data_IF_563523557347
#
_entry.id   IF_563523557347
#
_cell.length_a   1.000
_cell.length_b   1.000
_cell.length_c   1.000
_cell.angle_alpha   90.00
_cell.angle_beta   90.00
_cell.angle_gamma   90.00
#
_symmetry.space_group_name_H-M   'P 1'
#
loop_
_entity.id
_entity.type
_entity.pdbx_description
1 polymer ?
#
# COMPACT_ATOMS: atom_id res chain seq x y z
N UNK A 1 1.92 22.24 -17.10
CA UNK A 1 1.97 20.69 -16.60
C UNK A 1 2.75 19.83 -17.29
N UNK A 2 3.88 20.20 -17.95
CA UNK A 2 4.33 19.23 -19.12
C UNK A 2 4.73 17.77 -18.03
N UNK A 3 5.24 17.65 -16.95
CA UNK A 3 5.69 16.26 -16.23
C UNK A 3 4.92 15.49 -15.90
N UNK A 4 2.97 15.88 -16.38
CA UNK A 4 2.39 14.93 -15.49
C UNK A 4 1.95 14.29 -16.60
N UNK A 5 2.04 14.27 -18.10
CA UNK A 5 1.39 13.74 -19.10
C UNK A 5 2.38 12.51 -20.55
N UNK A 6 3.66 12.26 -19.37
CA UNK A 6 3.98 11.15 -20.02
C UNK A 6 2.83 9.82 -19.71
N UNK A 7 2.28 9.54 -21.39
CA UNK A 7 1.66 8.77 -21.32
C UNK A 7 2.12 7.46 -20.53
N UNK A 8 1.67 6.84 -19.59
CA UNK A 8 1.64 5.89 -18.77
C UNK A 8 1.29 4.50 -19.73
N UNK A 9 0.50 5.06 -20.89
CA UNK A 9 -0.10 3.92 -21.78
C UNK A 9 1.07 3.54 -22.59
N UNK A 10 2.16 4.33 -23.34
CA UNK A 10 2.53 4.36 -24.43
C UNK A 10 4.03 3.23 -24.09
N UNK A 11 4.70 3.54 -23.29
CA UNK A 11 5.59 2.56 -22.36
C UNK A 11 5.24 1.29 -21.55
N UNK A 12 4.62 1.27 -21.58
CA UNK A 12 3.51 0.14 -20.79
C UNK A 12 3.18 -0.97 -21.77
N UNK A 13 2.31 -0.77 -23.33
CA UNK A 13 2.25 -1.37 -24.42
C UNK A 13 3.15 -2.76 -24.54
N UNK A 14 4.70 -2.36 -24.36
CA UNK A 14 5.47 -3.22 -24.51
C UNK A 14 6.08 -4.25 -23.29
N UNK A 15 5.44 -4.05 -22.35
CA UNK A 15 5.36 -4.90 -20.92
C UNK A 15 5.02 -6.24 -20.84
N UNK A 16 5.72 -6.60 -19.74
CA UNK A 16 4.89 -8.32 -19.67
C UNK A 16 3.65 -7.96 -19.09
N UNK A 17 2.55 -8.95 -19.54
CA UNK A 17 1.14 -8.52 -19.39
C UNK A 17 0.64 -9.82 -18.23
N UNK A 18 0.04 -9.06 -17.25
CA UNK A 18 -0.53 -10.28 -15.52
C UNK A 18 -1.87 -9.47 -15.85
N UNK A 19 -2.42 -10.42 -15.32
CA UNK A 19 -3.89 -10.20 -15.17
C UNK A 19 -4.80 -10.17 -13.58
N UNK A 20 -4.81 -8.81 -13.24
CA UNK A 20 -4.76 -8.55 -11.56
C UNK A 20 -6.17 -8.25 -11.36
N UNK A 21 -7.12 -8.53 -10.06
CA UNK A 21 -8.26 -8.22 -9.54
C UNK A 21 -7.57 -6.74 -8.97
N UNK A 22 -7.99 -5.21 -9.33
CA UNK A 22 -7.82 -3.98 -9.01
C UNK A 22 -8.82 -4.11 -7.31
N UNK A 23 -9.79 -5.10 -7.41
CA UNK A 23 -10.52 -4.91 -6.34
C UNK A 23 -11.12 -6.76 -5.74
N UNK A 24 -10.83 -7.35 -4.68
CA UNK A 24 -11.10 -8.36 -4.65
C UNK A 24 -12.06 -9.52 -4.94
N UNK A 25 -12.04 -10.40 -5.78
CA UNK A 25 -13.08 -11.20 -6.67
C UNK A 25 -14.42 -11.47 -5.21
N UNK A 26 -13.59 -12.21 -4.23
CA UNK A 26 -14.48 -12.46 -3.33
C UNK A 26 -15.91 -11.88 -2.53
N UNK A 27 -15.20 -10.40 -2.17
CA UNK A 27 -16.29 -9.24 -2.35
C UNK A 27 -16.69 -8.61 -3.84
N UNK A 28 -16.22 -8.45 -4.71
CA UNK A 28 -16.64 -7.63 -6.17
C UNK A 28 -16.76 -8.98 -7.35
N UNK A 29 -17.88 -10.19 -7.07
CA UNK A 29 -17.26 -11.27 -7.71
C UNK A 29 -18.01 -10.66 -9.39
N UNK A 30 -18.76 -9.72 -9.45
CA UNK A 30 -18.87 -8.92 -10.71
C UNK A 30 -17.39 -7.86 -11.84
N UNK A 31 -17.17 -7.48 -10.94
CA UNK A 31 -15.25 -6.93 -11.22
C UNK A 31 -14.29 -8.34 -11.88
N UNK A 32 -13.86 -8.37 -13.19
CA UNK A 32 -13.15 -9.04 -13.83
C UNK A 32 -11.74 -8.72 -13.47
N UNK A 33 -10.75 -9.21 -13.47
CA UNK A 33 -9.13 -9.14 -13.24
C UNK A 33 -9.30 -7.93 -15.20
N UNK A 34 -7.98 -7.22 -14.41
CA UNK A 34 -7.86 -6.05 -15.71
C UNK A 34 -6.38 -6.72 -16.36
N UNK A 35 -6.13 -6.31 -17.26
CA UNK A 35 -4.64 -6.47 -18.34
C UNK A 35 -3.70 -5.82 -17.90
N UNK A 36 -3.09 -5.76 -17.40
CA UNK A 36 -1.79 -4.83 -16.48
C UNK A 36 -0.73 -5.19 -17.57
N UNK A 37 0.21 -4.14 -18.16
CA UNK A 37 1.96 -4.61 -18.19
C UNK A 37 2.88 -4.07 -17.30
N UNK A 38 3.36 -4.78 -16.75
CA UNK A 38 4.40 -4.31 -15.80
C UNK A 38 6.02 -4.46 -16.74
N UNK A 39 6.91 -3.55 -15.70
CA UNK A 39 8.31 -3.19 -16.70
C UNK A 39 8.96 -4.85 -16.74
N UNK A 40 10.02 -4.76 -17.71
CA UNK A 40 10.75 -5.61 -18.57
C UNK A 40 9.80 -6.31 -19.90
N UNK A 41 11.03 -7.04 -20.38
CA UNK A 41 10.71 -7.34 -21.83
C UNK A 41 9.74 -9.02 -21.82
N UNK A 42 8.75 -9.27 -22.75
CA UNK A 42 8.11 -10.39 -22.98
C UNK A 42 9.00 -11.58 -22.89
N UNK A 43 8.64 -12.24 -22.33
CA UNK A 43 9.69 -13.90 -21.45
C UNK A 43 10.98 -13.16 -20.89
N UNK A 44 11.46 -11.56 -20.35
CA UNK A 44 12.51 -11.79 -19.13
C UNK A 44 11.76 -12.03 -17.51
N UNK A 45 10.49 -12.36 -17.68
CA UNK A 45 10.16 -12.65 -16.22
C UNK A 45 9.88 -14.25 -15.92
N UNK A 46 10.80 -14.90 -15.13
CA UNK A 46 11.16 -15.94 -15.11
C UNK A 46 9.82 -16.91 -14.36
N UNK A 47 10.18 -18.62 -14.51
CA UNK A 47 9.28 -19.40 -13.49
C UNK A 47 9.24 -19.06 -12.36
N UNK A 48 8.20 -19.37 -11.60
CA UNK A 48 7.88 -19.10 -10.22
C UNK A 48 8.22 -17.29 -9.92
N UNK A 49 7.31 -16.36 -10.53
CA UNK A 49 7.22 -15.56 -11.46
C UNK A 49 8.38 -14.27 -10.56
N UNK A 50 9.48 -14.13 -11.52
CA UNK A 50 10.73 -13.69 -11.26
C UNK A 50 11.66 -13.10 -12.07
N UNK A 51 12.22 -11.68 -10.98
CA UNK A 51 13.10 -11.01 -12.26
C UNK A 51 14.68 -10.37 -11.26
N UNK A 52 14.72 -9.45 -11.85
CA UNK A 52 16.31 -8.87 -11.38
C UNK A 52 15.44 -8.60 -9.29
N UNK A 53 14.83 -7.94 -9.41
CA UNK A 53 14.10 -7.56 -7.93
C UNK A 53 13.18 -8.21 -6.90
N UNK A 54 12.87 -9.32 -7.52
CA UNK A 54 11.75 -10.12 -6.76
C UNK A 54 11.78 -11.53 -7.12
N UNK A 55 11.10 -12.08 -5.96
CA UNK A 55 11.01 -13.97 -6.95
C UNK A 55 9.91 -14.36 -6.10
N UNK A 56 8.91 -14.97 -6.88
CA UNK A 56 7.82 -15.70 -5.92
C UNK A 56 8.02 -17.59 -5.28
N UNK A 57 7.38 -17.68 -4.63
CA UNK A 57 7.73 -19.19 -4.28
C UNK A 57 5.99 -19.80 -3.45
N UNK A 58 5.89 -20.68 -3.73
CA UNK A 58 4.98 -21.42 -2.66
C UNK A 58 5.79 -22.66 -1.97
N UNK A 59 5.95 -22.28 -1.06
CA UNK A 59 6.87 -23.22 0.12
C UNK A 59 6.01 -24.54 0.25
N UNK A 60 6.58 -25.57 0.28
CA UNK A 60 5.87 -27.39 1.09
C UNK A 60 6.38 -26.96 2.44
N UNK A 61 5.55 -27.22 3.44
CA UNK A 61 6.23 -27.68 4.80
C UNK A 61 6.89 -26.38 5.49
N UNK A 62 6.72 -24.95 5.22
CA UNK A 62 7.00 -24.14 5.93
C UNK A 62 6.37 -23.98 7.19
N UNK A 63 7.26 -24.30 8.28
CA UNK A 63 6.50 -24.08 9.68
C UNK A 63 6.66 -23.08 10.73
N UNK A 64 7.66 -22.02 10.05
CA UNK A 64 7.46 -20.57 10.80
C UNK A 64 7.58 -19.91 9.35
N UNK A 65 6.92 -18.58 9.63
CA UNK A 65 7.00 -17.14 9.31
C UNK A 65 8.41 -17.14 9.14
N UNK A 66 8.92 -15.63 8.63
CA UNK A 66 9.86 -14.79 8.42
C UNK A 66 9.66 -14.17 9.59
N UNK A 67 10.98 -13.77 10.21
CA UNK A 67 10.41 -12.71 11.35
C UNK A 67 11.53 -13.32 12.99
N UNK A 68 10.42 -13.07 13.90
CA UNK A 68 11.31 -13.00 14.61
C UNK A 68 10.09 -13.94 15.63
N UNK A 69 10.72 -15.36 16.05
CA UNK A 69 10.14 -16.63 16.18
C UNK A 69 10.23 -16.88 17.75
N UNK A 70 9.71 -18.15 18.30
CA UNK A 70 9.52 -18.66 19.53
C UNK A 70 9.69 -19.75 19.31
N UNK A 71 10.37 -20.99 19.78
CA UNK A 71 10.59 -21.80 20.12
C UNK A 71 9.37 -22.74 20.67
N UNK A 72 9.56 -23.94 21.03
CA UNK A 72 8.40 -24.18 21.82
C UNK A 72 9.20 -24.37 23.33
N UNK A 73 9.97 -24.30 23.77
CA UNK A 73 10.90 -23.62 25.04
C UNK A 73 10.47 -21.97 25.15
N UNK A 74 10.21 -21.18 24.46
CA UNK A 74 10.10 -20.10 24.60
C UNK A 74 11.27 -18.87 24.34
N UNK A 75 12.48 -19.69 23.94
CA UNK A 75 13.50 -19.17 22.80
C UNK A 75 13.46 -17.97 22.10
N UNK A 76 13.92 -16.94 21.99
CA UNK A 76 13.26 -16.29 20.79
C UNK A 76 14.71 -16.40 19.56
N UNK A 77 14.10 -16.49 18.23
CA UNK A 77 15.18 -16.92 16.90
C UNK A 77 14.73 -16.01 16.42
N UNK A 78 15.73 -15.65 15.33
CA UNK A 78 15.28 -14.90 13.87
C UNK A 78 15.02 -15.84 12.65
N UNK A 79 14.15 -16.29 11.99
CA UNK A 79 14.24 -16.35 10.71
C UNK A 79 14.47 -15.72 9.46
N UNK A 80 14.97 -15.56 8.69
CA UNK A 80 14.88 -14.88 7.47
C UNK A 80 15.13 -15.64 6.11
N UNK A 81 15.00 -15.27 4.82
CA UNK A 81 15.00 -15.76 3.51
C UNK A 81 16.51 -16.04 3.32
N UNK A 82 17.10 -17.00 2.34
CA UNK A 82 16.20 -17.45 2.25
C UNK A 82 15.16 -18.98 1.83
N UNK A 83 14.23 -19.09 1.81
CA UNK A 83 13.63 -20.20 1.75
C UNK A 83 14.18 -21.67 1.25
N UNK A 84 14.92 -22.62 1.51
CA UNK A 84 15.74 -23.94 1.79
C UNK A 84 15.13 -25.05 1.20
N UNK A 85 13.61 -25.16 1.74
CA UNK A 85 13.04 -26.22 1.28
C UNK A 85 12.53 -26.79 -0.12
N UNK A 86 11.47 -27.32 0.05
CA UNK A 86 10.71 -27.91 -1.28
C UNK A 86 9.94 -26.95 -0.92
N UNK A 87 9.63 -26.57 -2.87
CA UNK A 87 8.61 -25.76 -3.30
C UNK A 87 7.76 -26.08 -4.30
N UNK A 88 6.74 -25.95 -4.51
CA UNK A 88 5.80 -26.18 -5.24
C UNK A 88 6.18 -25.82 -7.21
N UNK A 89 5.57 -26.55 -7.84
CA UNK A 89 6.07 -26.54 -9.16
C UNK A 89 5.72 -24.99 -9.55
N UNK A 90 6.57 -24.28 -10.11
CA UNK A 90 6.95 -22.94 -10.06
C UNK A 90 5.77 -22.24 -11.29
N UNK A 91 5.12 -21.86 -11.28
CA UNK A 91 4.27 -20.43 -12.53
C UNK A 91 5.02 -20.22 -13.53
N UNK A 92 4.52 -20.76 -14.93
CA UNK A 92 5.44 -20.51 -15.90
C UNK A 92 5.05 -19.57 -16.92
N UNK A 93 5.78 -18.19 -17.46
CA UNK A 93 5.14 -17.82 -18.68
C UNK A 93 4.90 -18.45 -19.93
N UNK A 94 4.17 -17.76 -20.74
CA UNK A 94 3.27 -18.67 -21.80
C UNK A 94 4.55 -18.46 -22.64
N UNK A 95 4.45 -19.37 -23.93
CA UNK A 95 5.02 -19.55 -25.00
C UNK A 95 5.82 -17.83 -25.40
N UNK A 96 4.81 -17.11 -25.04
CA UNK A 96 5.10 -15.39 -25.76
C UNK A 96 5.50 -14.70 -24.75
N UNK A 97 5.95 -15.04 -23.59
CA UNK A 97 6.65 -14.46 -22.61
C UNK A 97 5.57 -13.95 -21.48
N UNK A 98 4.49 -14.11 -21.30
CA UNK A 98 3.32 -13.38 -20.49
C UNK A 98 2.85 -14.64 -19.38
N UNK A 99 1.86 -13.82 -18.65
CA UNK A 99 0.95 -14.69 -17.39
C UNK A 99 -0.59 -14.40 -17.79
N UNK A 100 -0.84 -13.31 -18.59
CA UNK A 100 -2.04 -13.46 -19.01
C UNK A 100 -2.98 -14.25 -19.31
N UNK A 101 -2.28 -15.67 -19.65
CA UNK A 101 -2.90 -16.93 -20.28
C UNK A 101 -3.70 -17.59 -18.95
N UNK A 102 -3.33 -17.52 -17.89
CA UNK A 102 -2.83 -18.35 -16.63
C UNK A 102 -5.25 -18.50 -16.07
N UNK A 103 -6.03 -19.44 -16.13
CA UNK A 103 -7.04 -19.45 -16.08
C UNK A 103 -7.44 -19.10 -14.80
N UNK A 104 -8.24 -17.77 -13.94
CA UNK A 104 -8.59 -17.62 -13.10
C UNK A 104 -9.24 -18.25 -11.87
N UNK A 105 -9.16 -19.52 -12.32
CA UNK A 105 -9.87 -20.80 -11.54
C UNK A 105 -8.72 -21.67 -10.93
N UNK A 106 -7.30 -21.42 -11.76
CA UNK A 106 -6.68 -22.23 -11.54
C UNK A 106 -5.61 -21.74 -10.30
N UNK A 107 -4.69 -21.95 -9.85
CA UNK A 107 -3.87 -22.18 -8.27
C UNK A 107 -2.83 -21.29 -8.70
N UNK A 108 -2.35 -21.50 -9.93
CA UNK A 108 -1.21 -20.51 -9.97
C UNK A 108 -1.71 -19.06 -10.76
N UNK A 109 -2.37 -18.74 -10.57
CA UNK A 109 -3.16 -17.66 -10.97
C UNK A 109 -3.46 -16.53 -9.99
N UNK A 110 -3.08 -16.96 -8.21
CA UNK A 110 -3.21 -16.27 -7.77
C UNK A 110 -1.82 -16.42 -7.32
N UNK A 111 -0.95 -17.20 -7.74
CA UNK A 111 0.81 -16.84 -7.72
C UNK A 111 0.92 -15.35 -8.14
N UNK A 112 0.56 -16.07 -10.07
CA UNK A 112 0.83 -15.01 -10.76
C UNK A 112 0.39 -13.72 -10.52
N UNK A 113 -0.77 -13.24 -9.72
CA UNK A 113 -1.45 -11.99 -9.24
C UNK A 113 -0.79 -11.23 -8.36
N UNK A 114 -0.26 -12.00 -7.27
CA UNK A 114 0.49 -11.62 -6.38
C UNK A 114 1.57 -10.90 -7.19
N UNK A 115 2.62 -11.59 -7.51
CA UNK A 115 3.86 -11.18 -8.53
C UNK A 115 3.60 -9.87 -9.01
N UNK A 116 2.35 -9.79 -10.10
CA UNK A 116 1.95 -9.15 -10.86
C UNK A 116 1.73 -7.48 -10.06
N UNK A 117 1.17 -8.00 -9.17
CA UNK A 117 0.41 -6.82 -8.17
C UNK A 117 1.71 -6.20 -7.40
N UNK A 118 3.17 -7.21 -6.93
CA UNK A 118 3.73 -6.16 -6.18
C UNK A 118 4.67 -5.51 -7.74
N UNK A 119 4.66 -6.32 -8.52
CA UNK A 119 5.39 -5.32 -9.56
C UNK A 119 4.78 -4.12 -10.41
N UNK A 120 3.45 -4.51 -10.26
CA UNK A 120 2.97 -3.20 -11.32
C UNK A 120 3.10 -1.84 -9.94
N UNK A 121 2.72 -2.10 -8.44
CA UNK A 121 3.56 -1.14 -7.58
C UNK A 121 4.41 -0.70 -7.83
N UNK A 122 5.32 -1.43 -7.64
CA UNK A 122 6.81 -0.97 -7.88
C UNK A 122 7.23 -0.03 -9.31
N UNK A 123 6.89 -0.76 -10.25
CA UNK A 123 6.47 0.17 -11.26
C UNK A 123 5.74 1.51 -11.57
N UNK A 124 4.99 1.89 -10.65
CA UNK A 124 5.03 3.17 -10.30
C UNK A 124 5.48 4.03 -9.92
N UNK A 125 5.46 3.54 -8.62
CA UNK A 125 6.45 4.37 -7.68
C UNK A 125 7.62 4.77 -8.09
N UNK A 126 8.19 3.75 -9.04
CA UNK A 126 9.58 4.09 -9.39
C UNK A 126 9.80 4.97 -10.65
N UNK A 127 8.08 5.59 -10.84
CA UNK A 127 8.16 6.35 -12.19
C UNK A 127 7.85 7.53 -11.58
N UNK A 128 7.26 7.46 -10.56
CA UNK A 128 7.03 8.84 -9.34
C UNK A 128 8.25 9.15 -9.30
N UNK A 129 9.22 8.55 -8.44
CA UNK A 129 10.53 8.42 -7.64
C UNK A 129 11.53 9.25 -9.27
N UNK A 130 11.33 8.08 -10.41
CA UNK A 130 11.61 8.62 -11.71
C UNK A 130 13.63 8.16 -11.76
N UNK A 131 13.05 6.97 -10.51
CA UNK A 131 14.01 6.24 -10.65
C UNK A 131 13.89 4.95 -9.94
N UNK A 132 14.91 3.43 -10.43
CA UNK A 132 15.07 2.40 -9.69
C UNK A 132 14.82 2.42 -8.09
N UNK A 133 14.16 1.60 -7.29
CA UNK A 133 14.20 1.37 -5.87
C UNK A 133 15.16 0.58 -5.39
N UNK A 134 16.20 1.19 -4.98
CA UNK A 134 17.15 -0.05 -4.30
C UNK A 134 16.47 -0.71 -2.47
N UNK A 135 16.46 -2.06 -2.53
CA UNK A 135 16.23 -2.74 -1.77
C UNK A 135 17.02 -2.07 -0.25
N UNK A 136 16.51 -1.56 0.74
CA UNK A 136 17.16 -1.82 1.82
C UNK A 136 17.89 -2.48 2.78
N UNK A 137 17.46 -3.79 2.57
CA UNK A 137 18.17 -5.00 2.22
C UNK A 137 19.21 -5.62 1.53
N UNK A 138 19.47 -4.97 0.43
CA UNK A 138 20.01 -5.23 -0.99
C UNK A 138 21.79 -5.52 -0.32
N UNK A 139 22.32 -5.40 0.50
CA UNK A 139 23.52 -5.95 1.28
C UNK A 139 23.23 -7.55 1.82
N UNK A 140 22.42 -8.09 1.94
CA UNK A 140 22.44 -9.33 2.79
C UNK A 140 21.43 -9.98 1.43
N UNK A 141 20.70 -9.49 0.86
CA UNK A 141 19.39 -10.33 -0.01
C UNK A 141 19.73 -9.21 -1.43
N UNK A 142 19.76 -9.62 -2.57
CA UNK A 142 19.75 -9.01 -4.16
C UNK A 142 18.34 -8.99 -4.25
N UNK A 143 17.22 -9.74 -3.61
CA UNK A 143 16.33 -9.63 -3.92
C UNK A 143 14.93 -10.61 -2.54
N UNK A 144 13.99 -9.73 -2.83
CA UNK A 144 12.49 -9.89 -2.18
C UNK A 144 12.14 -10.96 -2.52
N UNK A 145 12.34 -11.94 -1.96
CA UNK A 145 11.47 -13.62 -1.74
C UNK A 145 10.09 -13.22 -1.12
N UNK A 146 8.89 -13.20 -2.26
CA UNK A 146 7.63 -13.65 -1.95
C UNK A 146 7.39 -15.08 -1.53
N UNK A 147 6.36 -14.75 -0.64
CA UNK A 147 6.47 -16.43 -0.21
C UNK A 147 4.73 -16.95 -0.16
N UNK A 148 3.96 -17.49 -0.62
CA UNK A 148 2.70 -18.23 -0.90
C UNK A 148 2.46 -19.30 0.55
N UNK A 149 1.38 -18.10 1.38
CA UNK A 149 1.17 -19.07 2.80
C UNK A 149 -0.01 -19.12 3.11
N UNK A 150 -0.87 -19.33 2.73
CA UNK A 150 -2.83 -19.51 2.82
C UNK A 150 -3.30 -20.06 4.24
N UNK A 151 -2.52 -20.38 4.97
CA UNK A 151 -2.62 -21.01 6.78
C UNK A 151 -2.05 -19.76 7.39
N UNK A 152 -1.27 -18.71 6.86
CA UNK A 152 -1.20 -17.79 7.83
C UNK A 152 -2.40 -16.32 7.76
N UNK A 153 -2.56 -16.45 9.05
CA UNK A 153 -3.74 -15.54 9.00
C UNK A 153 -3.50 -13.89 9.32
N UNK A 154 -2.80 -13.89 7.96
CA UNK A 154 -1.85 -11.98 8.48
C UNK A 154 -0.87 -12.12 6.28
N UNK A 155 -1.15 -10.87 6.38
CA UNK A 155 0.14 -10.59 5.30
C UNK A 155 1.18 -9.42 5.71
N UNK A 156 2.63 -9.81 5.65
CA UNK A 156 3.74 -9.17 6.02
C UNK A 156 4.78 -9.04 5.16
N UNK A 157 5.65 -8.17 5.27
CA UNK A 157 6.57 -7.89 4.41
C UNK A 157 7.95 -7.82 5.67
N UNK A 158 9.12 -7.70 5.75
CA UNK A 158 10.71 -7.82 6.41
C UNK A 158 11.66 -7.72 5.79
N UNK A 159 12.79 -7.78 6.48
CA UNK A 159 13.77 -7.75 5.73
C UNK A 159 14.34 -8.87 4.83
N UNK A 160 14.09 -8.44 3.51
CA UNK A 160 14.26 -9.25 2.67
C UNK A 160 13.44 -10.47 1.96
N UNK A 161 11.83 -10.20 2.54
CA UNK A 161 10.64 -11.29 2.42
C UNK A 161 9.51 -10.44 2.38
N UNK A 162 8.43 -11.11 1.41
CA UNK A 162 6.98 -10.54 1.51
C UNK A 162 6.38 -11.72 1.98
N UNK A 163 5.81 -12.28 3.04
CA UNK A 163 5.01 -13.22 3.62
C UNK A 163 3.18 -12.74 3.19
N UNK A 164 2.66 -14.16 1.97
CA UNK A 164 0.84 -13.63 1.69
C UNK A 164 0.17 -14.93 2.28
N UNK A 165 -0.94 -14.35 3.40
CA UNK A 165 -1.68 -15.46 3.88
C UNK A 165 -2.99 -15.12 3.31
N UNK A 166 -4.24 -15.41 4.01
CA UNK A 166 -4.95 -15.45 4.23
C UNK A 166 -6.23 -15.26 5.36
N UNK A 167 -7.08 -14.73 4.84
CA UNK A 167 -8.22 -14.17 6.42
C UNK A 167 -9.20 -15.68 6.63
N UNK A 168 -9.31 -16.25 8.00
CA UNK A 168 -9.87 -17.51 8.19
C UNK A 168 -11.00 -16.97 9.42
N UNK A 169 -12.27 -16.44 8.40
CA UNK A 169 -13.50 -16.55 8.89
C UNK A 169 -14.18 -17.72 10.36
N UNK A 170 -14.47 -17.19 11.15
CA UNK A 170 -14.86 -18.47 12.08
C UNK A 170 -16.21 -19.40 11.43
N UNK A 171 -16.44 -19.06 10.53
CA UNK A 171 -17.79 -19.58 9.33
C UNK A 171 -17.12 -20.97 8.50
N UNK A 172 -15.90 -20.85 8.61
CA UNK A 172 -14.93 -21.23 7.67
C UNK A 172 -14.47 -20.85 6.14
N UNK A 173 -15.24 -19.67 5.77
CA UNK A 173 -14.60 -19.06 4.50
C UNK A 173 -13.46 -18.38 4.74
N UNK A 174 -12.19 -18.80 3.65
CA UNK A 174 -11.06 -18.15 2.86
C UNK A 174 -11.15 -16.82 2.82
N UNK A 175 -10.38 -15.95 3.12
CA UNK A 175 -10.62 -15.02 2.34
C UNK A 175 -9.15 -14.59 1.74
N UNK A 176 -8.92 -14.91 0.26
CA UNK A 176 -7.10 -14.91 -0.19
C UNK A 176 -6.46 -13.44 -0.29
N UNK A 177 -5.40 -13.23 0.80
CA UNK A 177 -5.39 -12.06 0.45
C UNK A 177 -4.39 -11.58 -0.52
N UNK A 178 -3.93 -13.08 -1.11
CA UNK A 178 -3.19 -12.83 -2.81
C UNK A 178 -4.07 -12.59 -3.72
N UNK A 179 -5.44 -12.47 -3.65
CA UNK A 179 -6.18 -11.96 -4.40
C UNK A 179 -6.82 -10.27 -4.16
N UNK A 180 -5.94 -10.03 -3.19
CA UNK A 180 -6.22 -8.27 -2.81
C UNK A 180 -5.32 -7.47 -3.45
N UNK A 181 -5.90 -6.76 -4.00
CA UNK A 181 -4.83 -6.02 -4.74
C UNK A 181 -4.32 -4.84 -3.51
N UNK A 182 -4.55 -4.19 -2.99
CA UNK A 182 -4.79 -3.24 -1.95
C UNK A 182 -3.68 -3.90 -0.44
N UNK A 183 -3.95 -5.18 -0.35
CA UNK A 183 -3.07 -6.12 0.66
C UNK A 183 -1.52 -5.76 -0.16
N UNK A 184 -1.41 -6.02 -1.35
CA UNK A 184 -0.01 -6.17 -1.82
C UNK A 184 0.24 -5.42 -2.15
N UNK A 185 -0.60 -4.04 -2.50
CA UNK A 185 0.17 -2.85 -2.64
C UNK A 185 0.72 -2.15 -1.38
N UNK A 186 -0.07 -2.33 -0.58
CA UNK A 186 0.42 -1.63 0.95
C UNK A 186 1.54 -2.46 1.20
N UNK A 187 1.36 -3.74 1.88
CA UNK A 187 2.83 -4.32 1.98
C UNK A 187 4.28 -3.67 0.93
N UNK A 188 3.72 -3.38 0.39
CA UNK A 188 5.21 -3.16 -0.69
C UNK A 188 5.28 -2.15 -0.85
N UNK A 189 4.38 -0.87 -0.48
CA UNK A 189 4.25 0.61 0.04
C UNK A 189 5.44 0.61 1.22
N UNK A 190 5.04 -0.36 2.44
CA UNK A 190 6.33 -0.17 3.28
C UNK A 190 8.00 -0.51 2.69
N UNK A 191 8.38 -1.50 2.00
CA UNK A 191 9.64 -1.95 1.62
C UNK A 191 9.52 -0.62 0.34
N UNK A 192 8.93 0.33 -0.41
CA UNK A 192 9.40 1.51 -1.05
C UNK A 192 10.09 2.15 -0.18
N UNK A 193 9.05 2.38 0.88
CA UNK A 193 9.60 3.88 2.00
C UNK A 193 11.22 3.24 2.83
N UNK A 194 11.00 2.03 3.20
CA UNK A 194 12.21 1.87 3.47
C UNK A 194 13.61 1.85 2.66
N UNK A 195 13.32 1.33 1.62
CA UNK A 195 13.82 1.37 0.46
C UNK A 195 14.33 2.54 0.03
N UNK A 196 14.13 3.98 0.19
CA UNK A 196 13.80 5.40 -0.31
C UNK A 196 14.39 6.38 0.77
N UNK A 197 13.58 5.96 2.83
CA UNK A 197 14.23 6.91 3.32
C UNK A 197 15.30 5.62 4.67
N UNK A 198 14.99 4.57 4.59
CA UNK A 198 16.09 3.98 5.63
C UNK A 198 14.73 3.64 7.10
N UNK A 199 15.82 2.37 7.51
CA UNK A 199 15.34 2.28 9.01
C UNK A 199 15.66 3.33 9.87
N UNK A 200 15.05 3.71 11.00
CA UNK A 200 15.34 4.89 11.71
C UNK A 200 16.33 4.18 12.94
N UNK A 201 17.24 4.72 13.43
CA UNK A 201 18.20 4.27 14.42
C UNK A 201 17.46 3.96 15.91
N UNK A 202 17.01 2.82 16.53
CA UNK A 202 15.95 2.37 17.68
C UNK A 202 16.17 4.03 18.88
N UNK A 203 16.96 4.56 18.74
CA UNK A 203 17.05 5.95 20.10
C UNK A 203 16.16 7.32 19.11
N UNK A 204 16.18 7.21 17.83
CA UNK A 204 15.49 8.26 17.08
C UNK A 204 13.90 7.98 16.83
N UNK A 205 13.46 6.28 16.67
CA UNK A 205 12.21 5.92 16.28
C UNK A 205 11.37 6.73 17.41
N UNK A 206 10.61 7.55 16.86
CA UNK A 206 8.90 7.60 17.64
C UNK A 206 7.48 7.87 17.57
N UNK A 207 6.19 7.26 18.29
CA UNK A 207 5.48 7.06 17.55
C UNK A 207 4.54 7.12 16.30
N UNK A 208 5.04 8.33 15.67
CA UNK A 208 4.48 8.90 14.47
C UNK A 208 5.04 8.68 13.21
N UNK A 209 6.59 7.84 13.37
CA UNK A 209 7.34 6.97 12.81
C UNK A 209 6.40 5.74 12.27
N UNK A 210 5.82 5.03 13.13
CA UNK A 210 5.11 3.70 12.40
C UNK A 210 3.64 4.40 12.33
N UNK A 211 2.82 5.21 12.81
CA UNK A 211 1.77 5.71 12.67
C UNK A 211 2.14 6.09 10.87
N UNK A 212 3.11 6.78 10.57
CA UNK A 212 3.70 7.15 9.18
C UNK A 212 4.04 6.00 8.30
N UNK A 213 4.67 5.00 8.33
CA UNK A 213 5.14 3.62 7.72
C UNK A 213 3.56 3.28 7.35
N UNK A 214 2.59 3.16 8.10
CA UNK A 214 1.13 2.68 7.90
C UNK A 214 0.42 3.49 7.10
N UNK A 215 0.60 4.90 7.42
CA UNK A 215 -0.42 5.66 6.58
C UNK A 215 0.30 6.08 5.12
N UNK A 216 2.15 6.05 4.76
CA UNK A 216 2.64 5.71 3.72
C UNK A 216 2.29 4.75 2.93
N UNK A 217 2.26 3.49 3.49
CA UNK A 217 1.75 1.94 2.67
C UNK A 217 0.59 2.26 2.20
N UNK A 218 -0.81 2.98 3.42
CA UNK A 218 -2.02 3.17 2.30
C UNK A 218 -1.98 4.03 1.38
N UNK A 219 -1.54 4.89 1.39
CA UNK A 219 -1.15 5.60 0.31
C UNK A 219 -0.64 5.25 -0.86
N UNK A 220 -0.18 3.87 -0.42
CA UNK A 220 0.76 3.81 -1.74
C UNK A 220 -0.29 2.69 -2.70
N UNK A 221 -0.78 1.91 -1.84
CA UNK A 221 -2.41 1.47 -2.01
C UNK A 221 -3.36 1.86 -2.93
N UNK A 222 -3.40 3.31 -2.09
CA UNK A 222 -4.53 4.88 -2.94
C UNK A 222 -4.18 4.82 -4.23
N UNK A 223 -2.92 5.21 -4.24
CA UNK A 223 -2.16 5.71 -5.78
C UNK A 223 -2.27 4.68 -7.16
N UNK A 224 -1.61 3.62 -6.14
CA UNK A 224 -1.43 2.44 -6.99
C UNK A 224 -2.88 2.09 -7.87
N UNK A 225 -4.03 1.76 -6.62
CA UNK A 225 -5.11 1.23 -7.55
C UNK A 225 -6.29 1.83 -8.21
N UNK A 226 -5.85 3.66 -8.31
CA UNK A 226 -6.50 4.36 -9.24
C UNK A 226 -5.28 4.56 -10.68
N UNK A 227 -4.31 3.76 -10.62
CA UNK A 227 -3.59 3.22 -12.27
C UNK A 227 -5.04 2.30 -12.89
N UNK A 228 -5.75 1.08 -12.30
CA UNK A 228 -6.65 0.69 -12.89
C UNK A 228 -8.10 1.31 -13.86
N UNK A 229 -7.83 0.73 -15.11
CA UNK A 229 -8.66 1.79 -15.91
C UNK A 229 -10.27 1.43 -15.37
N UNK A 230 -9.92 0.06 -15.05
CA UNK A 230 -11.51 -0.55 -14.62
C UNK A 230 -11.80 -0.25 -13.64
N UNK A 231 -11.28 0.62 -12.58
CA UNK A 231 -11.05 0.99 -11.26
C UNK A 231 -11.82 2.15 -11.05
N UNK A 232 -10.99 3.04 -11.83
CA UNK A 232 -11.54 4.53 -12.04
C UNK A 232 -12.61 4.86 -13.22
N UNK A 233 -13.19 3.92 -13.61
CA UNK A 233 -14.73 4.03 -14.77
C UNK A 233 -15.24 3.72 -13.37
N UNK A 234 -15.43 2.65 -12.77
CA UNK A 234 -16.44 2.21 -12.00
C UNK A 234 -16.79 3.15 -10.64
N UNK A 235 -15.55 3.72 -10.27
CA UNK A 235 -15.47 4.39 -9.17
C UNK A 235 -16.29 5.35 -9.35
N UNK A 236 -16.00 6.16 -10.52
CA UNK A 236 -16.93 7.68 -11.34
C UNK A 236 -18.21 7.14 -11.88
N UNK A 237 -18.47 6.20 -12.14
CA UNK A 237 -19.70 5.91 -12.26
C UNK A 237 -20.48 5.44 -10.96
N UNK A 238 -19.92 5.46 -9.57
CA UNK A 238 -20.56 5.08 -8.46
C UNK A 238 -21.12 6.04 -7.93
N UNK A 239 -19.86 7.43 -8.05
CA UNK A 239 -19.91 8.27 -7.38
C UNK A 239 -20.08 9.43 -7.75
N UNK A 240 -20.08 9.60 -9.32
CA UNK A 240 -20.01 10.93 -10.23
C UNK A 240 -18.99 12.09 -9.53
N UNK A 241 -18.09 11.40 -9.18
CA UNK A 241 -16.99 12.30 -8.36
C UNK A 241 -17.34 12.54 -7.09
N UNK A 242 -17.77 12.45 -6.47
CA UNK A 242 -18.34 12.99 -4.88
C UNK A 242 -17.48 11.93 -4.09
N UNK A 243 -16.49 11.90 -4.06
CA UNK A 243 -15.94 11.34 -2.93
C UNK A 243 -16.03 11.14 -1.44
N UNK A 244 -16.09 12.60 -0.98
CA UNK A 244 -16.96 12.70 0.20
C UNK A 244 -17.79 11.87 0.83
N UNK A 245 -18.31 11.04 -0.18
CA UNK A 245 -19.52 9.91 0.68
C UNK A 245 -18.73 8.16 0.19
N UNK A 246 -19.45 7.42 1.05
CA UNK A 246 -18.75 6.04 1.44
C UNK A 246 -18.61 5.63 -0.41
N UNK A 247 -17.53 5.30 -0.27
CA UNK A 247 -16.58 4.64 -1.64
C UNK A 247 -15.88 3.71 -1.33
N UNK A 248 -15.38 2.75 -2.81
CA UNK A 248 -14.26 1.97 -3.14
C UNK A 248 -13.14 2.78 -2.87
N UNK A 249 -12.97 4.26 -3.14
CA UNK A 249 -11.17 4.56 -3.43
C UNK A 249 -11.04 4.89 -1.37
N UNK A 250 -11.81 5.27 -0.61
CA UNK A 250 -11.48 5.05 0.29
C UNK A 250 -11.15 4.14 1.30
N UNK A 251 -11.83 2.81 0.69
CA UNK A 251 -11.42 1.51 1.58
C UNK A 251 -10.22 0.44 1.42
N UNK A 252 -9.48 0.44 2.10
CA UNK A 252 -8.22 -0.30 2.24
C UNK A 252 -8.79 -1.85 2.74
N UNK A 253 -8.11 -2.56 2.16
CA UNK A 253 -7.87 -4.04 2.50
C UNK A 253 -9.85 -4.59 2.87
N UNK A 254 -10.29 -4.18 1.84
CA UNK A 254 -11.98 -5.12 2.27
C UNK A 254 -12.06 -6.10 2.79
N UNK A 255 -12.63 -6.93 3.85
CA UNK A 255 -12.88 -7.93 4.32
C UNK A 255 -14.13 -8.40 3.77
N UNK A 256 -15.34 -7.93 4.39
CA UNK A 256 -16.87 -7.57 3.68
C UNK A 256 -16.85 -6.86 3.18
N UNK A 257 -18.58 -6.36 2.87
CA UNK A 257 -18.91 -5.31 2.40
C UNK A 257 -19.51 -4.33 3.58
N UNK A 258 -18.65 -4.40 5.14
CA UNK A 258 -19.11 -3.49 5.51
C UNK A 258 -18.01 -3.15 6.47
N UNK A 259 -16.57 -4.31 6.48
CA UNK A 259 -15.68 -4.29 7.07
C UNK A 259 -14.20 -4.16 6.39
N UNK A 260 -13.75 -2.98 6.62
CA UNK A 260 -12.18 -2.99 5.78
C UNK A 260 -11.28 -3.23 7.13
N UNK A 261 -10.17 -2.76 6.99
CA UNK A 261 -8.99 -2.93 7.78
C UNK A 261 -8.99 -1.38 8.11
N UNK A 262 -9.21 -0.23 7.30
CA UNK A 262 -8.96 1.14 6.89
C UNK A 262 -9.40 2.35 6.36
N UNK A 263 -9.81 3.15 6.63
CA UNK A 263 -10.63 4.06 5.87
C UNK A 263 -9.55 5.25 5.57
N UNK A 264 -9.67 5.98 4.13
CA UNK A 264 -8.73 7.12 3.92
C UNK A 264 -10.01 8.10 4.53
N UNK A 265 -11.44 7.91 4.12
CA UNK A 265 -12.79 8.91 4.79
C UNK A 265 -12.44 9.16 5.98
N UNK A 266 -11.99 9.37 6.73
CA UNK A 266 -12.47 9.37 8.43
C UNK A 266 -12.39 10.87 9.40
N UNK A 267 -13.10 10.55 10.48
CA UNK A 267 -13.28 12.02 11.04
C UNK A 267 -12.20 11.85 12.32
N UNK A 268 -10.63 11.10 12.36
CA UNK A 268 -9.56 11.06 13.44
C UNK A 268 -8.91 12.30 13.05
N UNK A 269 -8.61 13.04 14.41
CA UNK A 269 -7.41 14.10 14.16
C UNK A 269 -6.14 13.74 15.22
N UNK A 270 -5.32 14.51 15.59
CA UNK A 270 -4.10 14.04 16.57
C UNK A 270 -4.84 14.76 17.78
N UNK A 271 -5.55 15.50 17.95
CA UNK A 271 -6.40 15.54 19.27
C UNK A 271 -6.85 14.29 19.95
N UNK A 272 -7.26 12.99 19.44
CA UNK A 272 -8.03 11.87 19.49
C UNK A 272 -6.69 10.99 19.93
N UNK A 273 -5.26 11.62 20.05
CA UNK A 273 -4.12 10.81 19.85
C UNK A 273 -3.31 11.58 20.92
N UNK A 274 -3.82 12.56 21.51
CA UNK A 274 -2.63 13.98 22.66
C UNK A 274 -2.33 12.67 24.14
N UNK A 275 -3.61 12.39 24.63
CA UNK A 275 -3.46 11.80 25.84
C UNK A 275 -2.84 10.22 25.38
N UNK A 276 -2.26 9.87 24.58
CA UNK A 276 -1.46 8.81 24.05
C UNK A 276 -2.12 7.50 23.36
N UNK A 277 -1.50 6.54 22.35
CA UNK A 277 -2.21 5.85 21.88
C UNK A 277 -1.50 4.56 22.25
N UNK A 278 -2.13 3.08 21.50
CA UNK A 278 -2.22 1.92 21.46
C UNK A 278 -1.69 1.25 20.28
N UNK A 279 -2.51 1.48 19.28
CA UNK A 279 -2.20 1.08 17.86
C UNK A 279 -1.86 1.96 16.56
N UNK A 280 -0.78 1.97 16.06
CA UNK A 280 -0.06 2.97 15.19
C UNK A 280 -1.21 2.86 13.79
N UNK A 281 -1.96 1.51 13.32
CA UNK A 281 -2.66 1.81 12.74
C UNK A 281 -3.70 2.60 12.76
N UNK A 282 -4.38 2.73 13.82
CA UNK A 282 -5.28 4.19 14.44
C UNK A 282 -4.39 5.39 14.37
N UNK A 283 -3.02 5.50 14.93
CA UNK A 283 -1.94 6.62 14.66
C UNK A 283 -1.68 6.93 13.22
N UNK A 284 -1.65 6.33 12.27
CA UNK A 284 -1.90 6.77 10.77
C UNK A 284 -3.18 7.12 10.50
N UNK A 285 -4.30 7.11 11.17
CA UNK A 285 -5.59 7.48 10.42
C UNK A 285 -5.82 8.87 10.04
N UNK A 286 -4.99 9.84 10.86
CA UNK A 286 -5.03 11.67 10.75
C UNK A 286 -3.90 11.92 9.72
N UNK A 287 -3.28 11.19 9.46
CA UNK A 287 -2.44 11.40 7.97
C UNK A 287 -2.77 11.11 6.65
N UNK A 288 -3.42 9.65 6.93
CA UNK A 288 -3.82 9.19 5.88
C UNK A 288 -4.98 10.29 5.23
N UNK A 289 -6.13 10.47 6.35
CA UNK A 289 -6.84 11.42 6.07
C UNK A 289 -6.59 12.90 5.27
N UNK A 290 -6.01 13.18 6.33
CA UNK A 290 -4.87 14.52 5.81
C UNK A 290 -4.59 14.38 4.02
N UNK A 291 -3.97 13.70 3.78
CA UNK A 291 -3.65 13.51 2.28
C UNK A 291 -4.80 12.71 0.72
N UNK A 292 -5.58 11.75 1.77
CA UNK A 292 -7.10 11.69 1.01
C UNK A 292 -7.83 13.28 0.75
N UNK A 293 -7.88 14.02 1.75
CA UNK A 293 -8.48 15.15 1.61
C UNK A 293 -7.89 16.17 0.63
N UNK A 294 -6.52 16.21 0.68
CA UNK A 294 -5.41 16.69 -0.73
C UNK A 294 -6.39 16.17 -2.28
N UNK A 295 -6.04 14.72 -2.28
CA UNK A 295 -6.11 14.47 -3.60
C UNK A 295 -8.30 14.68 -3.91
N UNK A 296 -8.85 14.37 -3.05
CA UNK A 296 -10.23 15.20 -3.41
C UNK A 296 -10.18 16.53 -3.58
N UNK A 297 -9.66 17.27 -2.89
CA UNK A 297 -9.88 18.71 -2.88
C UNK A 297 -9.28 19.31 -4.15
N UNK A 298 -7.88 18.69 -4.74
CA UNK A 298 -7.33 18.95 -6.06
C UNK A 298 -8.24 19.05 -7.51
N UNK A 299 -8.41 17.52 -6.90
CA UNK A 299 -9.70 16.75 -8.09
C UNK A 299 -11.11 17.40 -8.32
N UNK A 300 -11.62 18.30 -7.38
CA UNK A 300 -12.70 19.28 -7.22
C UNK A 300 -12.04 20.44 -7.60
N UNK A 301 -10.91 20.79 -7.41
CA UNK A 301 -10.17 22.23 -7.73
C UNK A 301 -9.90 21.98 -9.53
N UNK A 302 -9.55 20.98 -9.59
CA UNK A 302 -9.54 20.26 -11.69
C UNK A 302 -10.56 19.87 -12.20
N UNK A 303 -11.63 20.13 -11.20
CA UNK A 303 -13.09 20.36 -12.37
C UNK A 303 -13.79 21.69 -12.06
N UNK A 304 -13.54 22.25 -11.02
CA UNK A 304 -13.45 23.68 -11.25
C UNK A 304 -13.48 24.77 -12.28
N UNK A 305 -11.84 24.39 -12.22
CA UNK A 305 -11.06 25.16 -13.34
C UNK A 305 -11.34 24.89 -14.89
N UNK A 306 -12.01 23.41 -15.39
CA UNK A 306 -12.75 23.04 -16.26
C UNK A 306 -13.94 23.42 -16.39
N UNK A 307 -14.75 23.72 -15.38
CA UNK A 307 -15.88 24.50 -15.35
C UNK A 307 -17.16 23.20 -15.03
N UNK A 308 -16.62 22.12 -14.95
CA UNK A 308 -17.50 21.29 -14.87
C UNK A 308 -18.75 21.17 -12.99
N UNK A 309 -17.97 21.18 -12.59
CA UNK A 309 -19.07 22.06 -11.34
C UNK A 309 -18.13 23.17 -10.98
N UNK A 310 -18.89 24.39 -10.10
CA UNK A 310 -19.43 25.29 -9.29
C UNK A 310 -18.35 25.17 -8.40
N UNK A 311 -17.59 26.82 -8.02
CA UNK A 311 -16.96 26.69 -6.82
C UNK A 311 -17.50 26.36 -5.37
N UNK A 312 -18.89 27.01 -5.25
CA UNK A 312 -19.71 26.83 -4.33
C UNK A 312 -20.08 25.29 -4.16
N UNK A 313 -20.28 24.01 -4.80
CA UNK A 313 -20.35 22.54 -5.43
C UNK A 313 -19.32 22.36 -4.49
N UNK A 314 -17.94 22.64 -4.53
CA UNK A 314 -16.92 22.24 -4.14
C UNK A 314 -16.53 22.20 -2.46
N UNK A 315 -17.27 23.60 -2.21
CA UNK A 315 -16.90 24.00 -1.08
C UNK A 315 -18.31 23.11 -0.20
N UNK A 316 -19.47 22.99 -0.81
CA UNK A 316 -20.26 22.11 0.14
C UNK A 316 -20.03 20.33 -0.14
N UNK A 317 -19.11 19.91 -0.99
CA UNK A 317 -18.87 18.84 -0.92
C UNK A 317 -17.98 18.46 0.41
N UNK A 318 -16.83 19.37 0.37
CA UNK A 318 -15.97 19.40 1.90
C UNK A 318 -16.73 19.84 3.10
N UNK A 319 -18.04 20.44 2.87
CA UNK A 319 -18.79 20.81 4.27
C UNK A 319 -19.56 18.93 4.63
N UNK A 320 -19.92 18.43 3.88
CA UNK A 320 -20.06 16.56 4.38
C UNK A 320 -19.57 15.91 4.92
N UNK A 321 -18.40 16.22 5.41
CA UNK A 321 -17.88 15.64 6.84
C UNK A 321 -18.33 16.60 8.31
N UNK A 322 -18.66 17.28 7.88
CA UNK A 322 -19.08 18.26 9.18
C UNK A 322 -20.86 18.34 9.30
N UNK A 323 -21.29 18.09 7.86
CA UNK A 323 -22.82 17.86 7.94
C UNK A 323 -23.31 16.83 7.07
N UNK A 324 -23.11 15.65 7.21
CA UNK A 324 -23.78 13.87 6.63
C UNK A 324 -24.72 14.35 5.95
N UNK A 325 -25.88 15.33 6.73
CA UNK A 325 -27.49 15.31 6.45
C UNK A 325 -27.49 16.31 5.08
N UNK A 326 -26.47 16.68 4.50
CA UNK A 326 -26.15 17.79 3.38
C UNK A 326 -25.87 16.88 2.09
N UNK A 327 -25.35 15.63 2.40
CA UNK A 327 -24.96 14.88 1.44
C UNK A 327 -25.71 14.54 0.01
N UNK A 328 -27.19 14.17 0.10
CA UNK A 328 -27.89 13.59 -0.67
C UNK A 328 -27.75 15.33 -1.38
N UNK A 329 -28.11 16.50 -0.98
CA UNK A 329 -28.04 17.74 -1.84
C UNK A 329 -26.52 17.69 -2.79
N UNK A 330 -25.87 17.50 -2.12
CA UNK A 330 -24.18 17.86 -2.70
C UNK A 330 -23.97 16.52 -4.01
N UNK A 331 -24.61 15.35 -3.77
CA UNK A 331 -24.52 14.16 -4.80
C UNK A 331 -25.80 14.58 -5.93
N UNK A 332 -26.24 15.55 -5.91
CA UNK A 332 -27.66 15.88 -6.85
C UNK A 332 -26.67 16.69 -7.55
N UNK A 333 -25.74 17.68 -7.14
CA UNK A 333 -25.33 18.44 -8.31
C UNK A 333 -24.15 17.79 -8.97
N UNK A 334 -22.85 16.91 -8.24
CA UNK A 334 -22.83 15.86 -9.21
C UNK A 334 -22.98 15.26 -9.89
N UNK A 335 -23.99 14.59 -10.01
CA UNK A 335 -25.19 13.81 -10.78
C UNK A 335 -25.17 14.47 -12.14
N UNK A 336 -25.90 15.74 -11.68
CA UNK A 336 -25.46 17.10 -12.96
C UNK A 336 -25.04 17.42 -13.76
N UNK A 337 -23.58 17.38 -12.86
CA UNK A 337 -22.09 17.78 -13.36
C UNK A 337 -21.79 16.54 -14.00
N UNK A 338 -21.67 14.99 -14.11
CA UNK A 338 -21.09 14.42 -14.81
C UNK A 338 -22.17 13.71 -15.50
N UNK A 339 -23.15 14.25 -15.31
CA UNK A 339 -23.86 13.90 -16.99
C UNK A 339 -23.35 14.15 -18.35
N UNK A 340 -22.95 13.06 -18.85
CA UNK A 340 -22.46 12.98 -20.28
C UNK A 340 -20.99 13.61 -20.32
N UNK A 341 -20.31 13.51 -19.12
CA UNK A 341 -19.13 14.37 -18.83
C UNK A 341 -17.86 13.09 -18.39
N UNK A 342 -18.09 11.48 -18.60
CA UNK A 342 -17.11 10.82 -17.91
C UNK A 342 -16.30 11.07 -18.00
N UNK A 343 -15.52 10.72 -19.68
CA UNK A 343 -14.17 11.34 -19.83
C UNK A 343 -13.63 12.94 -18.97
N UNK A 344 -14.37 13.62 -19.14
CA UNK A 344 -13.17 14.82 -18.25
C UNK A 344 -13.20 14.96 -16.80
N UNK A 345 -14.36 14.35 -16.25
CA UNK A 345 -14.45 13.75 -15.13
C UNK A 345 -12.75 12.42 -14.49
N UNK A 346 -12.53 11.90 -15.62
CA UNK A 346 -12.15 11.00 -15.57
C UNK A 346 -10.14 11.40 -15.71
N UNK A 347 -10.17 12.73 -16.48
CA UNK A 347 -8.90 13.26 -16.62
C UNK A 347 -8.64 13.94 -15.59
N UNK A 348 -9.40 14.81 -14.83
CA UNK A 348 -9.56 14.91 -14.03
C UNK A 348 -8.90 14.76 -12.80
N UNK A 349 -9.17 12.96 -12.58
CA UNK A 349 -9.16 12.39 -11.54
C UNK A 349 -7.78 11.62 -11.36
N UNK A 350 -7.01 11.76 -12.60
CA UNK A 350 -5.96 11.07 -13.21
C UNK A 350 -4.92 11.90 -13.04
N UNK A 351 -5.63 13.97 -13.59
CA UNK A 351 -4.49 14.96 -12.93
C UNK A 351 -3.88 14.85 -11.31
N UNK A 352 -5.13 14.21 -10.65
CA UNK A 352 -5.09 15.09 -9.22
C UNK A 352 -4.45 13.51 -8.14
N UNK A 353 -4.90 12.40 -9.21
CA UNK A 353 -3.78 11.12 -8.80
C UNK A 353 -2.68 11.48 -8.96
N UNK A 354 -1.92 11.76 -10.62
CA UNK A 354 -0.25 12.37 -10.72
C UNK A 354 0.20 13.16 -10.18
N UNK A 355 -0.52 14.00 -9.51
CA UNK A 355 -0.49 15.19 -8.78
C UNK A 355 0.34 14.75 -7.56
N UNK A 356 -0.35 13.84 -6.96
CA UNK A 356 -0.57 12.99 -5.70
C UNK A 356 0.70 12.51 -5.24
N UNK A 357 1.02 11.34 -6.47
CA UNK A 357 1.93 10.40 -6.35
C UNK A 357 3.36 11.03 -6.75
N UNK A 358 3.10 12.53 -7.51
CA UNK A 358 4.48 13.26 -7.86
C UNK A 358 5.08 14.08 -6.59
N UNK A 359 4.15 14.58 -5.93
CA UNK A 359 4.15 14.95 -4.35
C UNK A 359 4.74 14.35 -3.51
N UNK A 360 4.41 13.12 -3.53
CA UNK A 360 4.63 12.16 -2.33
C UNK A 360 5.66 11.36 -2.63
N UNK A 361 5.66 11.18 -3.83
CA UNK A 361 7.89 10.59 -4.37
C UNK A 361 8.58 11.85 -3.67
N UNK A 362 8.28 13.54 -4.53
CA UNK A 362 9.08 13.89 -4.22
C UNK A 362 9.43 14.60 -2.67
N UNK A 363 8.20 14.35 -1.53
CA UNK A 363 8.22 14.40 -0.06
C UNK A 363 9.38 13.41 0.61
N UNK A 364 8.99 12.20 0.38
CA UNK A 364 9.72 11.24 0.64
C UNK A 364 11.29 11.13 0.52
N UNK A 365 11.72 11.54 -1.00
CA UNK A 365 13.12 11.74 -1.14
C UNK A 365 13.51 12.40 -0.24
N UNK A 366 13.31 13.44 0.59
CA UNK A 366 13.69 14.80 1.58
C UNK A 366 13.11 14.41 3.07
N UNK A 367 13.29 13.26 2.75
CA UNK A 367 12.54 12.64 4.42
C UNK A 367 13.73 12.04 4.94
N UNK A 368 14.07 12.12 6.24
CA UNK A 368 15.32 11.05 7.34
C UNK A 368 14.60 10.54 7.66
N UNK A 369 14.58 9.28 8.17
CA UNK A 369 14.06 7.74 8.98
C UNK A 369 14.17 8.27 10.14
N UNK A 370 15.16 8.92 10.58
CA UNK A 370 15.28 9.58 11.95
C UNK A 370 14.51 10.66 12.35
N UNK A 371 13.72 10.51 13.79
CA UNK A 371 13.10 11.69 14.14
C UNK A 371 11.77 12.38 13.74
N UNK A 372 11.55 11.68 12.45
CA UNK A 372 10.28 11.77 11.86
C UNK A 372 8.90 12.01 12.44
N UNK A 373 8.14 12.94 12.27
CA UNK A 373 6.77 13.09 12.90
C UNK A 373 5.92 13.80 11.65
N UNK A 374 4.75 13.80 12.16
CA UNK A 374 3.92 14.27 10.91
C UNK A 374 3.77 15.61 10.67
N UNK A 375 4.37 16.48 11.71
CA UNK A 375 5.11 18.27 11.18
C UNK A 375 6.16 18.52 9.75
N UNK A 376 7.02 17.27 10.35
CA UNK A 376 8.02 17.35 9.17
C UNK A 376 7.68 16.75 7.66
N UNK A 377 6.70 15.87 7.86
CA UNK A 377 6.05 15.21 6.64
C UNK A 377 5.19 16.20 5.50
N UNK A 378 4.28 16.77 6.36
CA UNK A 378 3.31 17.84 6.35
C UNK A 378 4.67 18.98 5.61
N UNK A 379 5.48 19.65 6.18
CA UNK A 379 6.66 20.57 5.82
C UNK A 379 6.99 19.53 4.12
N UNK A 380 7.42 18.70 4.39
CA UNK A 380 8.23 17.89 2.78
C UNK A 380 7.12 18.10 2.06
N UNK A 381 5.71 17.76 2.11
CA UNK A 381 4.65 17.97 1.06
C UNK A 381 4.25 19.03 0.16
N UNK A 382 4.60 20.34 1.64
CA UNK A 382 4.50 21.56 1.41
C UNK A 382 5.61 22.00 0.64
N UNK A 383 6.62 21.40 0.88
CA UNK A 383 8.11 21.90 -0.25
C UNK A 383 8.01 20.87 -1.85
N UNK A 384 7.43 20.20 -1.56
CA UNK A 384 7.42 19.62 -3.04
C UNK A 384 6.38 19.78 -3.58
N UNK A 385 4.80 20.42 -3.26
CA UNK A 385 4.25 21.44 -3.90
C UNK A 385 4.57 22.90 -4.46
N UNK A 386 5.28 23.63 -3.46
CA UNK A 386 6.23 24.20 -3.97
C UNK A 386 7.05 24.39 -4.97
N UNK A 387 7.81 23.53 -5.03
CA UNK A 387 9.25 23.20 -6.18
C UNK A 387 8.45 22.45 -7.56
N UNK A 388 6.96 21.88 -7.52
CA UNK A 388 6.18 21.19 -8.76
C UNK A 388 5.43 21.77 -9.39
N UNK A 389 4.75 22.94 -8.23
CA UNK A 389 3.39 23.32 -8.88
C UNK A 389 3.46 24.62 -8.69
N UNK A 390 4.76 25.28 -8.13
CA UNK A 390 5.12 26.97 -7.40
C UNK A 390 3.79 27.36 -6.21
N UNK A 391 3.38 26.08 -5.64
CA UNK A 391 2.67 25.96 -4.76
C UNK A 391 1.35 26.23 -4.93
N UNK A 392 0.78 25.63 -6.02
CA UNK A 392 -0.87 25.99 -6.52
C UNK A 392 -1.80 25.65 -5.47
N UNK A 393 -1.31 24.80 -4.48
CA UNK A 393 -2.47 23.76 -3.67
C UNK A 393 -2.21 24.03 -2.37
N UNK A 394 -0.74 24.90 -2.13
CA UNK A 394 -0.54 25.06 -0.52
C UNK A 394 -1.73 24.94 0.48
N UNK A 395 -2.32 26.37 -0.54
CA UNK A 395 -3.68 26.19 0.80
C UNK A 395 -4.79 25.39 1.00
N UNK A 396 -4.98 24.58 0.25
CA UNK A 396 -5.91 22.85 0.73
C UNK A 396 -4.98 22.05 1.16
N UNK A 397 -3.90 22.13 1.26
CA UNK A 397 -3.00 21.15 1.80
C UNK A 397 -2.99 21.78 3.54
N UNK A 398 -2.78 23.16 3.63
CA UNK A 398 -2.73 23.44 5.37
C UNK A 398 -4.11 23.67 5.85
N UNK A 399 -4.99 23.37 5.06
CA UNK A 399 -6.21 23.46 5.43
C UNK A 399 -6.70 22.12 6.07
N UNK A 400 -6.31 21.00 5.11
CA UNK A 400 -6.34 19.29 5.83
C UNK A 400 -5.32 19.45 6.75
N UNK A 401 -4.28 19.67 6.84
CA UNK A 401 -3.60 19.71 7.63
C UNK A 401 -3.98 20.07 8.95
N UNK A 402 -4.56 20.96 9.00
CA UNK A 402 -4.88 22.42 10.49
C UNK A 402 -5.88 21.31 11.05
N UNK A 403 -6.84 21.33 9.83
CA UNK A 403 -8.36 20.15 10.34
C UNK A 403 -8.31 18.98 10.97
N UNK A 404 -6.90 17.90 10.35
CA UNK A 404 -6.28 16.95 11.59
C UNK A 404 -5.49 17.59 12.89
N UNK A 405 -4.73 18.00 12.97
CA UNK A 405 -4.17 19.32 13.83
C UNK A 405 -2.51 18.72 13.79
N UNK A 406 -2.73 18.19 12.37
CA UNK A 406 -1.03 18.31 11.82
C UNK A 406 -0.30 19.70 12.27
N UNK A 407 0.69 19.34 13.10
CA UNK A 407 1.66 20.00 13.02
C UNK A 407 1.55 21.51 14.51
N UNK A 408 0.28 21.17 14.46
CA UNK A 408 -0.75 22.18 16.03
C UNK A 408 -0.33 21.11 17.12
N UNK A 409 -1.16 19.70 17.22
CA UNK A 409 -1.11 18.88 18.26
C UNK A 409 0.32 17.84 18.64
N UNK A 410 0.58 17.79 19.63
CA UNK A 410 1.53 16.65 19.94
C UNK A 410 1.18 15.60 20.12
N UNK A 411 1.52 14.45 19.15
CA UNK A 411 1.16 12.86 20.06
C UNK A 411 1.43 12.66 21.45
N UNK A 412 0.49 12.15 22.04
CA UNK A 412 1.05 11.45 23.35
C UNK A 412 1.60 10.00 23.54
N UNK A 413 2.29 9.45 24.39
CA UNK A 413 3.29 8.57 24.84
C UNK A 413 2.00 7.16 24.37
N UNK A 414 3.40 5.82 23.75
CA UNK A 414 2.42 5.04 23.54
C UNK A 414 1.89 4.36 25.30
N UNK A 415 1.28 3.90 25.02
CA UNK A 415 0.21 3.79 25.81
C UNK A 415 0.02 2.08 26.92
N UNK A 416 0.29 1.40 25.49
CA UNK A 416 0.66 -0.28 25.39
C UNK A 416 2.07 -0.85 24.72
N UNK A 417 2.89 -1.62 25.34
CA UNK A 417 3.67 -2.08 24.98
C UNK A 417 2.98 -3.23 23.49
N UNK A 418 3.77 -3.26 22.77
CA UNK A 418 3.97 -4.04 21.09
C UNK A 418 3.23 -5.38 21.49
N UNK A 419 2.51 -5.88 21.01
CA UNK A 419 1.61 -6.88 20.71
C UNK A 419 2.40 -7.79 19.60
N UNK A 420 1.92 -8.90 19.52
CA UNK A 420 2.31 -9.89 18.40
C UNK A 420 2.11 -8.90 16.98
N UNK A 421 1.12 -8.01 17.04
CA UNK A 421 0.39 -7.73 15.89
C UNK A 421 1.57 -6.31 15.57
N UNK A 422 2.25 -6.07 16.26
CA UNK A 422 2.35 -4.10 16.68
C UNK A 422 3.67 -4.13 16.00
N UNK A 423 3.78 -3.25 15.19
CA UNK A 423 5.26 -2.70 14.38
C UNK A 423 6.11 -2.55 14.99
N UNK A 424 6.24 -1.86 16.20
CA UNK A 424 7.33 -1.13 17.01
C UNK A 424 8.07 -2.41 17.74
N UNK A 425 8.02 -3.62 16.93
CA UNK A 425 9.13 -5.09 16.94
C UNK A 425 9.33 -5.38 15.49
N UNK A 426 8.30 -4.80 14.70
CA UNK A 426 8.30 -5.29 13.86
C UNK A 426 9.69 -5.78 12.78
N UNK A 427 9.72 -7.13 12.19
CA UNK A 427 10.45 -7.85 11.23
C UNK A 427 10.52 -6.89 10.46
N UNK A 428 10.09 -5.75 10.20
CA UNK A 428 10.76 -4.89 9.23
C UNK A 428 11.88 -4.21 9.24
N UNK A 429 12.00 -3.75 10.63
CA UNK A 429 13.07 -3.05 11.30
C UNK A 429 14.40 -3.87 12.02
N UNK A 430 14.04 -5.33 11.78
CA UNK A 430 14.72 -5.75 12.49
C UNK A 430 16.52 -6.43 11.35
N UNK A 431 16.93 -5.34 11.50
CA UNK A 431 18.88 -5.89 10.82
C UNK A 431 19.22 -7.21 11.49
N UNK A 432 20.01 -7.37 10.68
CA UNK A 432 20.95 -8.97 10.30
C UNK A 432 21.86 -9.06 12.28
N UNK A 433 22.31 -7.23 12.21
CA UNK A 433 22.98 -7.00 13.11
C UNK A 433 22.30 -7.13 14.64
N UNK A 434 21.19 -6.91 14.83
CA UNK A 434 20.94 -7.66 16.06
C UNK A 434 20.38 -9.33 16.39
N UNK A 435 20.57 -10.16 15.79
CA UNK A 435 20.82 -11.59 15.69
C UNK A 435 22.00 -11.85 16.88
N UNK A 436 23.38 -10.90 16.84
CA UNK A 436 23.98 -10.82 18.38
C UNK A 436 23.62 -10.51 19.41
N UNK A 437 22.20 -10.06 19.79
CA UNK A 437 21.69 -9.51 21.24
C UNK A 437 20.59 -10.97 21.19
N UNK A 438 19.87 -11.87 20.48
CA UNK A 438 19.30 -12.94 20.74
C UNK A 438 20.01 -14.31 21.22
N UNK A 439 19.46 -14.56 22.16
CA UNK A 439 19.40 -15.79 23.34
C UNK A 439 19.74 -16.77 22.26
N UNK A 440 21.45 -17.52 22.49
CA UNK A 440 21.66 -18.73 21.57
C UNK A 440 20.45 -19.59 21.75
N UNK A 441 20.45 -20.57 20.84
CA UNK A 441 19.44 -21.54 20.69
C UNK A 441 20.41 -22.78 21.92
N UNK A 442 19.71 -23.73 22.34
CA UNK A 442 20.03 -24.91 23.02
C UNK A 442 20.36 -25.90 22.49
N UNK A 443 21.36 -27.29 22.54
CA UNK A 443 22.08 -27.89 21.77
C UNK A 443 20.56 -28.35 20.80
N UNK A 444 19.54 -28.81 22.19
CA UNK A 444 18.35 -29.28 22.27
C UNK A 444 17.42 -29.06 21.14
N UNK A 445 17.24 -27.34 20.98
CA UNK A 445 16.87 -26.61 19.98
C UNK A 445 17.13 -26.48 18.60
N UNK A 446 18.56 -26.46 18.80
CA UNK A 446 19.19 -26.60 17.15
C UNK A 446 19.17 -28.36 16.63
N UNK A 447 18.74 -29.10 17.75
CA UNK A 447 18.53 -30.66 16.96
C UNK A 447 17.17 -30.30 16.48
N UNK A 448 16.14 -30.32 17.15
CA UNK A 448 14.84 -29.74 16.67
C UNK A 448 14.79 -29.08 15.26
N UNK A 449 15.56 -27.98 15.02
CA UNK A 449 15.42 -27.40 13.57
C UNK A 449 16.06 -27.80 13.02
N UNK A 450 17.24 -29.19 13.26
CA UNK A 450 17.81 -29.26 12.25
C UNK A 450 17.31 -30.78 11.62
N UNK A 451 16.42 -31.33 12.27
CA UNK A 451 15.48 -32.31 12.24
C UNK A 451 13.54 -31.95 11.39
N UNK A 452 13.52 -30.67 12.01
CA UNK A 452 12.39 -29.71 11.06
C UNK A 452 12.68 -29.60 9.67
N UNK A 453 14.04 -29.18 9.26
CA UNK A 453 14.58 -29.22 7.91
C UNK A 453 14.81 -30.42 7.71
N UNK A 454 14.98 -31.74 7.54
CA UNK A 454 15.39 -32.64 7.27
C UNK A 454 14.33 -33.55 6.82
N UNK A 455 12.94 -33.03 7.11
CA UNK A 455 11.75 -34.09 7.20
C UNK A 455 10.45 -33.07 6.41
N UNK A 456 10.69 -31.87 6.29
CA UNK A 456 10.13 -31.05 5.11
C UNK A 456 10.69 -31.16 3.41
#
# INVERSE_FOLDING_TARGET
MEWASRNWSEQDANGVRFRLFPKPPFLHPGHPPETVHVSGRPGSIGPGPSDDHMYLINPVGKSYDYGLNRTPYGTIFLNLPPWRGEIRRPVRPGADGHFDHIPIDAPEFAEAHVFGSVRFTLDIWERYFGHSIDWHFAKDFQRLEIAMLPAFDNSHVGYGFMEIGAQHRGDGAIMPYSLNFDVMAHELGHLVIYGTIGVPNRVAENGEYFGWQESAADLSAMVASLHFEQHLSHLLEETHGNFYTFNELDRFAELDTNTQIRLANNSLTLADFADGWHDEHKLSQPMTGAVFDILVDVFQEALVERGLISRAAADRARGVEHDPSSAPRVQALFDEAYQGRSGEFREALIEARDYLGAIFAAAVERLSPDHLNYAIIADAMLDADRALTGGRYRRLMLESFDWRGIGRVKVGPRLSPPDDKNHTHSDRTLLPQFTGQLPKLSFRERMIFACACRNA
#
